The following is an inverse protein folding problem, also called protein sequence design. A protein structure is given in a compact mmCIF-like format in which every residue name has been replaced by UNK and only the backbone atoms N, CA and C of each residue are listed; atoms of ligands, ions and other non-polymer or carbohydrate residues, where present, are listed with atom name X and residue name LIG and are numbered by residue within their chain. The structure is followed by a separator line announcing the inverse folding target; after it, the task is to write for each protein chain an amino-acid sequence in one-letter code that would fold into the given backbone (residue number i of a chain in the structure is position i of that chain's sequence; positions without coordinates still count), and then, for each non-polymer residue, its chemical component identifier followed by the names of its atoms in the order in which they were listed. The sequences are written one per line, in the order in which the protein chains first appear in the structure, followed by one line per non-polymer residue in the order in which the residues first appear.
data_IF_615517521862
#
_entry.id   IF_615517521862
#
_cell.length_a   1.000
_cell.length_b   1.000
_cell.length_c   1.000
_cell.angle_alpha   90.00
_cell.angle_beta   90.00
_cell.angle_gamma   90.00
#
_symmetry.space_group_name_H-M   'P 1'
#
loop_
_entity.id
_entity.type
_entity.pdbx_description
1 polymer ?
#
# COMPACT_ATOMS: atom_id res chain seq x y z
N UNK A 1 -22.13 -12.66 -3.82
CA UNK A 1 -22.64 -11.19 -3.78
C UNK A 1 -22.85 -11.47 -5.90
N UNK A 2 -23.33 -11.17 -6.19
CA UNK A 2 -23.65 -11.25 -7.75
C UNK A 2 -23.28 -9.96 -7.85
N UNK A 3 -21.96 -9.85 -8.98
CA UNK A 3 -21.33 -9.09 -10.43
C UNK A 3 -22.49 -8.50 -10.63
N UNK A 4 -23.61 -7.09 -10.42
CA UNK A 4 -24.31 -6.72 -11.15
C UNK A 4 -23.22 -5.53 -11.43
N UNK A 5 -22.91 -5.54 -13.25
CA UNK A 5 -22.49 -4.39 -14.31
C UNK A 5 -23.10 -3.02 -13.57
N UNK A 6 -22.51 -2.24 -13.15
CA UNK A 6 -22.46 -0.89 -12.72
C UNK A 6 -22.50 -0.19 -14.03
N UNK A 7 -22.80 0.60 -14.51
CA UNK A 7 -22.33 1.34 -15.96
C UNK A 7 -22.09 2.42 -15.38
N UNK A 8 -20.58 3.07 -16.42
CA UNK A 8 -19.75 4.03 -15.90
C UNK A 8 -20.41 5.19 -15.98
N UNK A 9 -20.44 6.19 -14.88
CA UNK A 9 -20.83 7.32 -14.93
C UNK A 9 -20.29 8.40 -15.92
N UNK A 10 -20.65 9.46 -15.86
CA UNK A 10 -20.17 10.32 -17.23
C UNK A 10 -18.82 11.09 -16.36
N UNK A 11 -17.97 11.25 -17.34
CA UNK A 11 -16.46 11.99 -16.53
C UNK A 11 -17.19 13.61 -15.76
N UNK A 12 -18.25 14.21 -15.87
CA UNK A 12 -18.57 15.41 -15.12
C UNK A 12 -18.79 15.13 -13.94
N UNK A 13 -19.21 13.57 -13.93
CA UNK A 13 -20.36 13.57 -12.60
C UNK A 13 -18.79 12.53 -11.90
N UNK A 14 -17.96 11.59 -12.47
CA UNK A 14 -17.05 11.52 -11.40
C UNK A 14 -15.91 12.70 -11.06
N UNK A 15 -15.35 13.60 -11.66
CA UNK A 15 -15.01 15.03 -11.32
C UNK A 15 -15.53 15.45 -10.46
N UNK A 16 -17.06 15.83 -10.09
CA UNK A 16 -17.78 16.29 -8.80
C UNK A 16 -17.58 15.83 -7.66
N UNK A 17 -17.66 14.43 -7.90
CA UNK A 17 -17.49 13.25 -7.07
C UNK A 17 -16.23 13.79 -6.26
N UNK A 18 -15.34 13.35 -6.71
CA UNK A 18 -13.59 13.37 -6.40
C UNK A 18 -13.45 14.90 -5.87
N UNK A 19 -14.29 16.02 -6.31
CA UNK A 19 -13.73 17.66 -6.32
C UNK A 19 -15.00 17.58 -4.20
N UNK A 20 -16.12 16.92 -4.37
CA UNK A 20 -16.80 16.87 -3.03
C UNK A 20 -15.78 15.86 -1.82
N UNK A 21 -15.38 14.69 -2.69
CA UNK A 21 -14.58 13.95 -1.48
C UNK A 21 -13.39 14.89 -1.15
N UNK A 22 -12.75 15.42 -2.08
CA UNK A 22 -11.43 16.24 -1.63
C UNK A 22 -11.52 17.80 -0.56
N UNK A 23 -13.05 18.23 -0.68
CA UNK A 23 -13.12 19.78 0.07
C UNK A 23 -13.56 18.83 1.51
N UNK A 24 -14.43 17.95 1.58
CA UNK A 24 -15.04 17.54 2.88
C UNK A 24 -14.81 16.14 3.36
N UNK A 25 -13.37 15.27 3.20
CA UNK A 25 -12.86 14.64 3.63
C UNK A 25 -11.82 14.88 4.65
N UNK A 26 -11.95 14.90 5.90
CA UNK A 26 -10.93 15.72 6.51
C UNK A 26 -9.22 14.70 6.56
N UNK A 27 -8.95 13.56 5.83
CA UNK A 27 -8.15 13.19 5.40
C UNK A 27 -6.98 13.92 4.53
N UNK A 28 -7.98 14.79 4.03
CA UNK A 28 -7.45 15.55 2.79
C UNK A 28 -7.23 17.35 3.14
N UNK A 29 -7.95 17.66 4.55
CA UNK A 29 -7.49 18.67 5.47
C UNK A 29 -6.65 19.95 4.68
N UNK A 30 -5.36 19.40 4.81
CA UNK A 30 -3.94 19.82 4.60
C UNK A 30 -3.28 19.48 3.53
N UNK A 31 -3.84 18.63 2.21
CA UNK A 31 -3.16 18.08 1.25
C UNK A 31 -3.37 19.26 -0.01
N UNK A 32 -2.41 19.50 -0.36
CA UNK A 32 -2.57 20.41 -1.90
C UNK A 32 -2.26 19.68 -2.65
N UNK A 33 -2.94 19.77 -3.93
CA UNK A 33 -2.74 18.86 -5.06
C UNK A 33 -2.46 20.30 -6.09
N UNK A 34 -1.11 19.86 -7.03
CA UNK A 34 -0.86 21.15 -8.11
C UNK A 34 -1.61 20.48 -9.40
N UNK A 35 -2.85 19.49 -9.10
CA UNK A 35 -2.88 19.20 -10.54
C UNK A 35 -4.70 19.11 -10.06
N UNK A 36 -5.83 19.19 -11.35
CA UNK A 36 -7.32 19.58 -11.00
C UNK A 36 -7.70 17.60 -11.00
N UNK A 37 -9.05 17.49 -10.26
CA UNK A 37 -9.64 16.09 -10.31
C UNK A 37 -10.19 15.81 -11.38
N UNK A 38 -10.11 16.63 -13.10
CA UNK A 38 -10.60 16.52 -14.46
C UNK A 38 -9.21 16.00 -14.53
N UNK A 39 -8.15 16.29 -14.38
CA UNK A 39 -6.47 15.77 -15.10
C UNK A 39 -6.79 14.36 -14.63
N UNK A 40 -6.81 13.78 -13.07
CA UNK A 40 -6.99 12.07 -11.99
C UNK A 40 -8.17 11.41 -13.07
N UNK A 41 -9.08 12.31 -13.76
CA UNK A 41 -10.42 11.77 -14.00
C UNK A 41 -10.19 11.19 -15.37
N UNK A 42 -9.25 11.46 -16.34
CA UNK A 42 -9.17 11.74 -17.61
C UNK A 42 -7.78 10.98 -17.52
N UNK A 43 -7.06 10.36 -16.66
CA UNK A 43 -5.69 9.77 -16.96
C UNK A 43 -6.26 8.45 -16.02
N UNK A 44 -7.33 8.15 -15.44
CA UNK A 44 -8.35 6.86 -14.74
C UNK A 44 -8.60 5.76 -15.71
N UNK A 45 -8.61 5.75 -16.86
CA UNK A 45 -9.27 4.63 -17.90
C UNK A 45 -10.62 4.18 -18.05
N UNK A 46 -11.19 3.77 -18.35
CA UNK A 46 -12.52 3.38 -18.37
C UNK A 46 -13.06 2.34 -17.03
N UNK A 47 -12.19 1.45 -17.02
CA UNK A 47 -12.00 0.67 -15.64
C UNK A 47 -11.06 1.07 -14.41
N UNK A 48 -11.30 1.96 -13.63
CA UNK A 48 -10.27 2.42 -12.66
C UNK A 48 -10.25 1.00 -11.64
N UNK A 49 -8.82 1.09 -11.59
CA UNK A 49 -7.68 0.57 -10.69
C UNK A 49 -8.20 0.35 -9.32
N UNK A 50 -8.42 -0.76 -8.28
CA UNK A 50 -8.61 -0.48 -7.14
C UNK A 50 -8.04 -1.64 -6.47
N UNK A 51 -7.19 -1.32 -5.64
CA UNK A 51 -6.29 -2.60 -4.89
C UNK A 51 -7.38 -2.04 -3.57
N UNK A 52 -7.95 -2.96 -2.40
CA UNK A 52 -8.78 -3.12 -1.78
C UNK A 52 -7.88 -3.51 -0.67
N UNK A 53 -6.70 -4.26 -0.81
CA UNK A 53 -5.68 -4.50 0.37
C UNK A 53 -4.78 -2.23 0.51
N UNK A 54 -4.35 -1.93 -0.72
CA UNK A 54 -4.19 -1.01 -0.07
C UNK A 54 -4.52 0.13 0.28
N UNK A 55 -6.33 0.42 -0.18
CA UNK A 55 -7.33 1.04 0.53
C UNK A 55 -7.53 0.54 2.20
N UNK A 56 -7.31 -0.12 2.00
CA UNK A 56 -7.56 -1.32 4.04
C UNK A 56 -6.47 -0.76 4.47
N UNK A 57 -5.29 -0.98 4.34
CA UNK A 57 -3.87 -0.80 4.65
C UNK A 57 -3.59 1.07 4.91
N UNK A 58 -3.83 1.77 3.92
CA UNK A 58 -3.94 3.00 4.12
C UNK A 58 -4.70 4.03 5.28
N UNK A 59 -5.82 3.70 5.18
CA UNK A 59 -7.25 3.82 5.98
C UNK A 59 -6.77 3.25 7.46
N UNK A 60 -6.34 2.24 7.68
CA UNK A 60 -5.97 1.62 9.12
C UNK A 60 -4.78 2.92 9.93
N UNK A 61 -3.56 2.98 8.71
CA UNK A 61 -2.50 3.31 9.20
C UNK A 61 -3.05 4.76 9.59
N UNK A 62 -3.74 5.22 8.54
CA UNK A 62 -4.11 7.00 9.11
C UNK A 62 -5.05 6.82 10.42
N UNK A 63 -5.65 5.82 10.51
CA UNK A 63 -6.34 5.53 11.87
C UNK A 63 -5.38 5.63 13.08
N UNK A 64 -4.60 5.01 13.07
CA UNK A 64 -3.18 4.45 13.82
C UNK A 64 -2.31 5.79 14.30
N UNK A 65 -2.35 6.78 12.94
CA UNK A 65 -1.27 8.38 13.70
C UNK A 65 -2.56 9.29 14.35
N UNK A 66 -3.92 9.37 14.48
CA UNK A 66 -4.79 10.01 15.39
C UNK A 66 -5.36 9.52 16.19
N UNK A 67 -4.60 7.64 16.23
CA UNK A 67 -5.56 7.55 17.64
C UNK A 67 -4.34 7.03 18.93
N UNK A 68 -3.49 6.59 18.03
CA UNK A 68 -2.10 6.54 19.08
C UNK A 68 -1.04 7.28 19.16
N UNK A 69 -0.50 7.30 20.68
CA UNK A 69 0.47 8.28 20.57
C UNK A 69 1.86 8.26 19.91
N UNK A 70 1.82 6.94 19.15
CA UNK A 70 3.31 6.72 18.43
C UNK A 70 2.83 5.34 17.84
N UNK A 71 2.99 4.81 16.69
CA UNK A 71 3.29 3.36 15.79
C UNK A 71 4.89 3.12 15.34
N UNK A 72 5.06 1.89 16.18
CA UNK A 72 6.71 1.94 15.89
C UNK A 72 6.37 0.17 14.74
N UNK A 73 7.42 0.22 14.21
CA UNK A 73 7.40 -0.57 12.58
C UNK A 73 8.83 -1.46 13.22
N UNK A 74 9.16 -2.28 12.69
CA UNK A 74 10.27 -2.95 11.87
C UNK A 74 10.95 -3.32 10.55
N UNK A 75 11.90 -3.01 10.21
CA UNK A 75 12.30 -3.69 8.90
C UNK A 75 11.92 -5.01 8.57
N UNK A 76 10.84 -5.34 7.55
CA UNK A 76 10.91 -7.12 7.12
C UNK A 76 11.06 -7.09 6.01
N UNK A 77 12.69 -8.36 5.79
CA UNK A 77 13.06 -8.79 4.29
C UNK A 77 12.02 -9.78 3.78
N UNK A 78 10.91 -10.33 4.78
CA UNK A 78 10.79 -12.05 4.19
C UNK A 78 8.95 -11.49 4.69
N UNK A 79 7.85 -12.37 3.81
CA UNK A 79 6.90 -12.18 4.61
C UNK A 79 6.73 -13.10 5.99
N UNK A 80 7.41 -14.07 5.89
CA UNK A 80 7.56 -14.97 7.23
C UNK A 80 7.66 -14.06 8.44
N UNK A 81 8.92 -12.87 8.20
CA UNK A 81 9.51 -12.48 9.31
C UNK A 81 8.14 -11.17 9.95
N UNK A 82 7.41 -10.64 8.62
CA UNK A 82 6.40 -9.76 9.06
C UNK A 82 5.33 -10.00 9.40
N UNK A 83 4.82 -11.32 9.09
CA UNK A 83 3.93 -12.26 10.43
C UNK A 83 4.24 -12.78 11.50
N UNK A 84 5.42 -13.00 12.06
CA UNK A 84 5.90 -13.23 13.01
C UNK A 84 6.20 -11.40 13.63
N UNK A 85 6.15 -10.54 13.29
CA UNK A 85 6.29 -8.85 13.59
C UNK A 85 5.24 -9.07 14.21
N UNK A 86 4.08 -9.08 13.26
CA UNK A 86 2.04 -8.61 14.12
C UNK A 86 1.78 -10.02 14.62
N UNK A 87 2.39 -10.74 14.66
CA UNK A 87 2.21 -11.83 16.17
C UNK A 87 2.55 -11.36 17.26
N UNK A 88 4.08 -10.51 17.42
CA UNK A 88 4.39 -10.47 18.47
C UNK A 88 3.82 -8.84 18.78
N UNK A 89 3.06 -8.14 18.26
CA UNK A 89 2.13 -7.52 18.59
C UNK A 89 2.16 -5.71 17.96
N UNK A 90 3.36 -5.83 16.80
CA UNK A 90 3.92 -4.80 15.49
C UNK A 90 2.34 -4.41 15.30
N UNK A 91 2.20 -3.03 14.96
CA UNK A 91 1.09 -2.76 14.68
C UNK A 91 1.33 -2.36 12.97
N UNK A 92 2.33 -2.17 12.43
CA UNK A 92 2.74 -2.07 11.13
C UNK A 92 3.74 -2.70 10.67
N UNK A 93 4.41 -2.54 9.37
CA UNK A 93 5.25 -3.04 8.62
C UNK A 93 6.14 -2.00 7.64
N UNK A 94 7.91 -2.07 7.82
CA UNK A 94 8.44 -1.31 7.26
C UNK A 94 9.24 -2.25 6.59
N UNK A 95 9.12 -1.82 5.34
CA UNK A 95 9.87 -2.30 3.89
C UNK A 95 10.97 -1.40 3.78
N UNK A 96 12.02 -1.68 4.27
CA UNK A 96 13.24 -1.20 3.93
C UNK A 96 14.16 -1.40 2.59
N UNK A 97 14.49 -0.20 1.50
CA UNK A 97 15.09 -0.31 0.67
C UNK A 97 16.26 -0.87 0.95
N UNK A 98 16.98 -0.16 2.04
CA UNK A 98 18.68 -1.00 2.22
C UNK A 98 18.49 -2.69 1.92
N UNK A 99 17.25 -3.77 3.09
CA UNK A 99 17.13 -4.27 3.43
C UNK A 99 17.19 -5.20 1.71
N UNK A 100 16.32 -4.90 0.83
CA UNK A 100 15.94 -4.95 -0.20
C UNK A 100 17.14 -5.09 -1.38
N UNK A 101 17.88 -3.95 -1.45
CA UNK A 101 19.22 -4.47 -1.67
C UNK A 101 20.48 -5.18 -1.72
N UNK A 102 20.39 -5.57 -0.26
CA UNK A 102 21.28 -5.93 0.59
C UNK A 102 21.02 -7.69 0.57
N UNK A 103 19.67 -8.09 0.25
CA UNK A 103 19.17 -9.45 0.21
C UNK A 103 17.69 -9.94 -0.25
N UNK A 104 17.30 -8.94 -0.54
CA UNK A 104 15.73 -9.56 -1.10
C UNK A 104 15.15 -8.60 -2.91
N UNK A 105 15.87 -8.31 -3.15
CA UNK A 105 15.85 -7.73 -4.34
C UNK A 105 15.82 -8.71 -5.86
N UNK A 106 14.95 -8.15 -6.56
CA UNK A 106 14.84 -9.25 -7.96
C UNK A 106 15.67 -9.64 -8.99
N UNK A 107 16.72 -8.61 -8.54
CA UNK A 107 18.27 -9.07 -9.29
C UNK A 107 19.08 -10.13 -8.53
N UNK A 108 18.50 -10.84 -7.40
CA UNK A 108 19.12 -11.74 -6.51
C UNK A 108 20.65 -11.65 -6.89
N UNK A 109 21.39 -10.46 -6.60
CA UNK A 109 22.27 -9.81 -5.98
C UNK A 109 22.40 -9.24 -5.37
N UNK A 110 23.43 -9.38 -4.13
CA UNK A 110 23.86 -8.33 -2.90
C UNK A 110 24.31 -6.91 -3.55
N UNK A 111 23.68 -5.98 -2.76
CA UNK A 111 23.67 -4.50 -3.46
C UNK A 111 24.05 -3.30 -2.59
N UNK A 112 25.01 -2.62 -2.24
CA UNK A 112 24.70 -1.76 -1.02
C UNK A 112 23.49 -0.63 -1.35
N UNK A 113 23.24 0.43 -0.29
CA UNK A 113 22.65 1.21 -0.56
C UNK A 113 22.41 2.45 -1.57
N UNK A 114 22.44 1.82 -3.13
CA UNK A 114 22.63 2.92 -3.73
C UNK A 114 21.58 2.79 -5.20
N UNK A 115 20.22 2.45 -4.89
CA UNK A 115 19.15 2.37 -5.63
C UNK A 115 19.29 1.26 -6.56
N UNK A 116 20.26 0.55 -6.73
CA UNK A 116 21.13 -0.84 -7.94
C UNK A 116 20.22 -1.51 -8.44
N UNK A 117 19.05 -2.17 -7.63
CA UNK A 117 18.10 -3.14 -7.54
C UNK A 117 17.32 -2.41 -8.60
N UNK A 118 16.40 -3.87 -9.38
CA UNK A 118 15.46 -3.45 -10.24
C UNK A 118 14.41 -2.95 -9.60
N UNK A 119 13.60 -1.70 -10.08
CA UNK A 119 12.62 -0.81 -9.32
C UNK A 119 11.75 -1.20 -9.25
N UNK A 120 11.19 -2.92 -9.18
CA UNK A 120 9.81 -3.38 -9.00
C UNK A 120 10.27 -4.32 -7.70
N UNK A 121 11.84 -4.07 -7.21
CA UNK A 121 11.73 -5.02 -6.29
C UNK A 121 11.32 -4.96 -4.60
N UNK A 122 11.08 -3.23 -4.67
CA UNK A 122 10.28 -3.31 -3.12
C UNK A 122 8.95 -3.76 -3.28
N UNK A 123 7.89 -3.13 -4.57
CA UNK A 123 7.06 -3.65 -4.81
C UNK A 123 6.77 -5.42 -4.76
N UNK A 124 7.45 -6.27 -4.84
CA UNK A 124 7.95 -7.44 -5.29
C UNK A 124 7.60 -7.91 -3.48
N UNK A 125 8.33 -7.60 -2.97
CA UNK A 125 8.66 -7.71 -1.09
C UNK A 125 7.32 -7.13 -0.77
N UNK A 126 6.40 -6.07 -0.90
CA UNK A 126 5.12 -5.64 -0.62
C UNK A 126 3.98 -6.80 -0.82
N UNK A 127 4.35 -7.14 -1.69
CA UNK A 127 3.42 -8.23 -2.32
C UNK A 127 3.69 -9.09 -1.53
N UNK A 128 4.79 -9.76 -1.63
CA UNK A 128 5.32 -11.02 -0.70
C UNK A 128 4.58 -10.98 0.50
N UNK A 129 5.32 -9.76 1.07
CA UNK A 129 4.16 -9.40 2.49
C UNK A 129 2.82 -9.70 2.63
N UNK A 130 2.03 -8.96 1.55
CA UNK A 130 0.60 -8.70 1.82
C UNK A 130 -0.24 -10.59 1.24
N UNK A 131 0.78 -11.57 0.37
CA UNK A 131 0.16 -13.05 0.31
C UNK A 131 0.84 -13.45 1.48
N UNK A 132 1.70 -13.56 2.43
CA UNK A 132 1.92 -14.08 4.00
C UNK A 132 0.65 -13.53 4.91
N UNK A 133 -0.04 -12.93 4.97
CA UNK A 133 -0.78 -11.95 5.82
C UNK A 133 -1.76 -12.77 5.51
N UNK A 134 -2.26 -12.47 4.34
CA UNK A 134 -3.48 -13.53 3.77
C UNK A 134 -3.49 -15.06 3.89
N UNK A 135 -2.08 -15.58 3.78
CA UNK A 135 -2.30 -17.05 3.78
C UNK A 135 -2.25 -17.10 5.30
N UNK A 136 -1.57 -16.23 6.76
CA UNK A 136 -2.14 -16.38 7.93
C UNK A 136 -3.46 -16.08 8.54
N UNK A 137 -4.05 -15.51 7.69
CA UNK A 137 -5.32 -14.77 7.98
C UNK A 137 -6.03 -16.17 7.77
N UNK A 138 -6.14 -16.51 6.67
CA UNK A 138 -6.78 -18.01 6.33
C UNK A 138 -7.18 -19.04 6.76
N UNK A 139 -5.74 -19.40 7.72
CA UNK A 139 -5.09 -20.35 8.41
C UNK A 139 -5.63 -20.15 9.54
N UNK A 140 -6.43 -18.87 10.37
CA UNK A 140 -6.86 -18.74 11.43
C UNK A 140 -8.29 -18.98 10.90
N UNK A 141 -9.18 -18.07 10.20
CA UNK A 141 -10.30 -18.24 10.05
C UNK A 141 -10.39 -19.83 9.49
N UNK A 142 -9.63 -20.60 8.63
CA UNK A 142 -9.99 -21.84 8.72
C UNK A 142 -10.10 -23.06 9.86
N UNK A 143 -9.79 -22.17 11.19
CA UNK A 143 -9.32 -23.00 12.51
C UNK A 143 -10.61 -22.47 12.82
N UNK A 144 -11.34 -21.52 12.89
CA UNK A 144 -12.86 -21.12 13.43
C UNK A 144 -12.18 -19.97 14.46
N UNK A 145 -11.08 -19.20 14.39
CA UNK A 145 -10.60 -18.63 15.39
C UNK A 145 -11.15 -17.08 14.65
N UNK A 146 -12.79 -16.93 15.57
CA UNK A 146 -12.86 -14.89 15.49
C UNK A 146 -12.41 -14.21 15.92
N UNK A 147 -12.16 -14.40 17.27
CA UNK A 147 -11.40 -13.24 18.08
C UNK A 147 -9.78 -13.26 17.76
N UNK A 148 -9.10 -13.19 16.72
CA UNK A 148 -7.86 -13.65 16.46
C UNK A 148 -6.89 -12.16 16.26
N UNK A 149 -5.92 -12.81 15.54
CA UNK A 149 -5.06 -11.29 15.55
C UNK A 149 -5.40 -10.51 14.16
N UNK A 150 -4.93 -9.69 13.86
CA UNK A 150 -5.46 -8.86 12.83
C UNK A 150 -4.03 -8.94 11.99
N UNK A 151 -4.11 -9.58 10.85
CA UNK A 151 -2.70 -10.24 10.17
C UNK A 151 -2.50 -8.65 9.01
N UNK A 152 -3.25 -7.87 8.49
CA UNK A 152 -3.47 -7.41 7.60
C UNK A 152 -2.53 -5.80 8.01
N UNK A 153 -1.42 -6.15 8.56
CA UNK A 153 -0.68 -4.75 9.31
C UNK A 153 -0.55 -3.68 8.07
N UNK A 154 -0.77 -2.52 8.54
CA UNK A 154 -0.08 -1.59 7.48
C UNK A 154 1.46 -1.39 6.90
N UNK A 155 1.46 -1.20 5.83
CA UNK A 155 2.86 -1.50 5.36
C UNK A 155 3.30 -0.36 4.81
N UNK A 156 4.78 0.32 5.38
CA UNK A 156 5.34 1.77 5.06
C UNK A 156 6.64 1.20 4.29
N UNK A 157 6.40 1.37 2.99
CA UNK A 157 7.89 1.04 1.83
C UNK A 157 8.49 2.04 1.32
N UNK A 158 9.71 1.84 1.26
CA UNK A 158 11.03 2.67 0.58
C UNK A 158 10.99 2.42 -0.81
N UNK A 159 10.37 4.23 -1.19
CA UNK A 159 10.42 4.02 -2.54
C UNK A 159 11.92 4.99 -3.13
N UNK A 160 12.80 4.74 -2.64
CA UNK A 160 14.10 5.53 -2.61
C UNK A 160 13.80 7.32 -3.28
N UNK A 161 14.42 6.87 -4.43
CA UNK A 161 14.33 8.32 -4.86
C UNK A 161 13.50 8.59 -6.17
N UNK A 162 12.61 7.47 -6.28
CA UNK A 162 11.93 7.14 -7.38
C UNK A 162 12.48 6.62 -9.09
N UNK A 163 13.54 6.28 -8.54
CA UNK A 163 14.52 5.39 -9.38
C UNK A 163 14.40 6.15 -11.66
N UNK A 164 14.66 7.27 -10.70
CA UNK A 164 14.68 8.43 -12.41
C UNK A 164 13.71 9.83 -11.99
N UNK A 165 13.43 9.73 -12.96
CA UNK A 165 12.49 11.25 -13.23
C UNK A 165 10.60 10.98 -12.66
N UNK A 166 10.08 11.90 -13.25
CA UNK A 166 8.56 11.88 -12.34
C UNK A 166 8.03 10.87 -12.51
N UNK A 167 8.17 10.70 -13.85
CA UNK A 167 7.36 9.16 -14.39
C UNK A 167 7.67 7.90 -13.98
N UNK A 168 8.96 7.58 -13.40
CA UNK A 168 9.67 6.20 -12.84
C UNK A 168 8.88 6.57 -11.45
N UNK A 169 8.62 8.10 -10.68
CA UNK A 169 8.16 7.72 -9.94
C UNK A 169 6.75 7.04 -9.65
N UNK A 170 5.94 8.03 -10.57
CA UNK A 170 4.29 7.56 -11.07
C UNK A 170 4.38 5.99 -10.87
N UNK A 171 4.97 5.67 -12.17
CA UNK A 171 4.84 3.89 -12.42
C UNK A 171 4.93 3.09 -10.61
N UNK A 172 5.95 3.37 -9.95
CA UNK A 172 6.41 2.90 -8.57
C UNK A 172 5.49 2.88 -7.57
N UNK A 173 4.97 3.97 -7.74
CA UNK A 173 3.56 4.27 -6.49
C UNK A 173 2.43 3.63 -7.45
N UNK A 174 2.10 3.21 -8.32
CA UNK A 174 0.92 2.66 -9.25
C UNK A 174 0.58 1.02 -8.27
#
# INVERSE_FOLDING_TARGET
MALHYTPRKPRSEQIRELEEEWRTNSRWKNVKRGYSAADVVNLRGTIPHRSMLAAHGADKLWEYLHTEDFINALGAVTGGQAVQQVKAGVKAIYVSGWQVAADNNTSETMYPDQSLYAVNSVPSLVNRINNAFRRADEIQWANGVDEGIDFYAPIVADAEAGFGGVLNAFELMK
#
